data_IF_537379865951
#
_entry.id   IF_537379865951
#
_cell.length_a   1.000
_cell.length_b   1.000
_cell.length_c   1.000
_cell.angle_alpha   90.00
_cell.angle_beta   90.00
_cell.angle_gamma   90.00
#
_symmetry.space_group_name_H-M   'P 1'
#
loop_
_entity.id
_entity.type
_entity.pdbx_description
1 polymer ?
#
# COMPACT_ATOMS: atom_id res chain seq x y z
N UNK A 1 -19.35 19.57 -0.46
CA UNK A 1 -18.05 18.96 -1.06
C UNK A 1 -17.17 19.09 -0.18
N UNK A 2 -17.14 18.05 1.00
CA UNK A 2 -15.84 18.05 2.00
C UNK A 2 -14.69 17.74 1.02
N UNK A 3 -13.87 18.71 0.74
CA UNK A 3 -12.53 18.64 -0.01
C UNK A 3 -11.73 17.54 1.12
N UNK A 4 -11.69 16.02 0.04
CA UNK A 4 -10.87 15.18 1.28
C UNK A 4 -9.39 15.14 1.27
N UNK A 5 -9.03 15.78 2.20
CA UNK A 5 -7.42 16.80 2.59
C UNK A 5 -6.91 15.70 2.37
N UNK A 6 -7.23 14.40 2.69
CA UNK A 6 -6.05 12.77 2.76
C UNK A 6 -5.56 13.17 1.10
N UNK A 7 -6.25 13.24 0.11
CA UNK A 7 -6.55 12.80 -1.33
C UNK A 7 -5.00 14.06 -1.98
N UNK A 8 -5.03 15.37 -0.89
CA UNK A 8 -4.03 16.22 -1.78
C UNK A 8 -3.18 16.31 -0.68
N UNK A 9 -3.18 15.88 0.07
CA UNK A 9 -2.23 15.96 1.31
C UNK A 9 -0.58 16.22 0.84
N UNK A 10 -0.04 14.83 -0.13
CA UNK A 10 1.11 14.69 -0.77
C UNK A 10 1.52 16.10 -1.62
N UNK A 11 0.72 16.71 -2.63
CA UNK A 11 0.25 17.60 -3.38
C UNK A 11 0.44 19.29 -2.12
N UNK A 12 0.09 18.99 -1.38
CA UNK A 12 -0.11 20.32 -0.86
C UNK A 12 1.19 20.36 -0.16
N UNK A 13 1.84 19.29 0.88
CA UNK A 13 2.91 18.98 1.48
C UNK A 13 4.48 19.25 0.48
N UNK A 14 4.39 19.41 -0.84
CA UNK A 14 5.07 19.69 -1.69
C UNK A 14 5.50 20.94 -1.80
N UNK A 15 4.37 21.88 -2.33
CA UNK A 15 4.27 23.41 -2.41
C UNK A 15 5.29 24.31 -1.30
N UNK A 16 5.74 24.04 0.08
CA UNK A 16 6.86 24.38 0.74
C UNK A 16 8.00 24.61 -0.43
N UNK A 17 8.15 23.19 -0.72
CA UNK A 17 9.26 22.92 -1.43
C UNK A 17 9.47 23.95 -2.69
N UNK A 18 8.57 23.51 -3.53
CA UNK A 18 8.29 24.33 -4.53
C UNK A 18 8.51 25.74 -4.59
N UNK A 19 7.59 26.38 -3.63
CA UNK A 19 7.72 27.82 -2.80
C UNK A 19 9.52 28.17 -2.59
N UNK A 20 10.15 27.59 -2.04
CA UNK A 20 11.72 27.47 -1.71
C UNK A 20 12.27 27.81 -3.21
N UNK A 21 12.39 26.90 -3.93
CA UNK A 21 12.82 26.55 -5.53
C UNK A 21 12.12 28.11 -5.85
N UNK A 22 11.53 28.30 -6.15
CA UNK A 22 10.70 29.60 -6.76
C UNK A 22 11.58 30.87 -5.94
N UNK A 23 11.77 31.03 -4.79
CA UNK A 23 12.26 32.11 -4.46
C UNK A 23 13.93 31.54 -4.94
N UNK A 24 14.43 30.51 -4.26
CA UNK A 24 15.45 30.65 -4.71
C UNK A 24 15.65 31.27 -6.36
N UNK A 25 15.20 30.61 -7.17
CA UNK A 25 15.14 31.18 -8.67
C UNK A 25 15.23 32.70 -8.55
N UNK A 26 14.33 33.30 -8.01
CA UNK A 26 14.00 34.81 -8.04
C UNK A 26 15.58 35.75 -7.50
N UNK A 27 15.67 34.87 -5.81
CA UNK A 27 16.61 35.64 -5.96
C UNK A 27 17.78 35.35 -6.50
N UNK A 28 18.43 33.90 -7.08
CA UNK A 28 19.72 34.06 -8.17
C UNK A 28 19.35 35.26 -9.31
N UNK A 29 18.46 35.68 -10.07
CA UNK A 29 17.88 36.25 -11.40
C UNK A 29 18.11 37.85 -10.66
N UNK A 30 17.12 37.82 -9.86
CA UNK A 30 17.26 39.63 -9.09
C UNK A 30 18.06 39.51 -8.32
N UNK A 31 19.22 39.11 -7.50
CA UNK A 31 19.78 39.44 -6.49
C UNK A 31 21.30 38.73 -6.64
N UNK A 32 21.79 38.39 -7.61
CA UNK A 32 22.75 37.98 -8.04
C UNK A 32 23.10 38.55 -9.61
N UNK A 33 21.89 39.09 -10.21
CA UNK A 33 21.92 39.49 -11.75
C UNK A 33 22.38 38.42 -12.83
N UNK A 34 22.56 36.55 -12.34
CA UNK A 34 22.71 35.95 -13.03
C UNK A 34 21.49 35.33 -13.97
N UNK A 35 21.92 35.64 -15.14
CA UNK A 35 20.71 35.35 -16.15
C UNK A 35 20.34 33.96 -16.76
N UNK A 36 21.58 32.94 -16.11
CA UNK A 36 21.40 31.54 -16.94
C UNK A 36 22.16 31.32 -17.36
N UNK A 37 23.06 29.72 -17.64
CA UNK A 37 24.08 29.40 -18.07
C UNK A 37 23.47 28.20 -19.15
N UNK A 38 22.95 27.88 -18.85
CA UNK A 38 21.43 27.05 -20.46
C UNK A 38 20.80 27.59 -20.11
N UNK A 39 20.50 26.85 -22.40
CA UNK A 39 18.51 27.02 -22.36
C UNK A 39 17.40 26.48 -22.19
N UNK A 40 16.15 26.68 -22.05
CA UNK A 40 15.89 25.30 -21.51
C UNK A 40 15.52 24.19 -22.54
N UNK A 41 15.65 24.55 -24.14
CA UNK A 41 15.61 23.71 -24.72
C UNK A 41 16.79 22.56 -24.78
N UNK A 42 17.97 22.66 -23.70
CA UNK A 42 18.94 22.13 -23.35
C UNK A 42 18.96 21.47 -22.76
N UNK A 43 17.67 21.62 -21.87
CA UNK A 43 17.40 20.30 -20.57
C UNK A 43 16.23 19.48 -20.96
N UNK A 44 15.47 19.96 -21.82
CA UNK A 44 14.49 19.07 -22.83
C UNK A 44 14.38 17.22 -22.10
N UNK A 45 15.36 16.88 -22.60
CA UNK A 45 15.54 15.50 -22.71
C UNK A 45 16.23 14.95 -21.46
N UNK A 46 16.42 15.81 -20.15
CA UNK A 46 16.51 15.33 -19.17
C UNK A 46 15.63 15.64 -18.35
N UNK A 47 14.34 16.62 -18.47
CA UNK A 47 13.53 16.32 -18.03
C UNK A 47 12.27 15.65 -19.10
N UNK A 48 12.46 15.10 -20.29
CA UNK A 48 11.69 13.96 -20.61
C UNK A 48 12.07 13.00 -19.74
N UNK A 49 13.54 12.57 -20.01
CA UNK A 49 13.81 11.32 -18.97
C UNK A 49 13.70 11.37 -18.09
N UNK A 50 13.64 11.75 -16.93
CA UNK A 50 13.30 11.98 -15.55
C UNK A 50 11.70 12.10 -15.46
N UNK A 51 10.57 12.36 -16.38
CA UNK A 51 9.00 12.19 -16.14
C UNK A 51 8.96 10.50 -16.74
N UNK A 52 9.66 10.12 -17.92
CA UNK A 52 9.97 8.39 -17.72
C UNK A 52 9.85 7.53 -16.61
N UNK A 53 11.26 8.01 -16.03
CA UNK A 53 11.79 7.41 -15.09
C UNK A 53 11.02 7.02 -13.91
N UNK A 54 10.13 8.36 -13.70
CA UNK A 54 9.21 8.18 -12.22
C UNK A 54 7.82 7.75 -12.89
N UNK A 55 7.05 7.82 -14.43
CA UNK A 55 6.37 6.70 -14.64
C UNK A 55 6.74 5.28 -14.71
N UNK A 56 7.69 5.06 -14.57
CA UNK A 56 8.31 3.48 -14.88
C UNK A 56 8.14 3.26 -13.28
N UNK A 57 8.26 4.33 -12.44
CA UNK A 57 8.46 3.86 -10.99
C UNK A 57 7.34 3.85 -10.15
N UNK A 58 6.85 4.68 -10.64
CA UNK A 58 4.97 4.50 -10.44
C UNK A 58 4.11 3.29 -10.88
N UNK A 59 4.45 2.44 -12.28
CA UNK A 59 4.00 1.53 -12.41
C UNK A 59 3.90 0.48 -11.63
N UNK A 60 5.40 0.26 -11.85
CA UNK A 60 6.09 -0.63 -10.84
C UNK A 60 5.20 -0.75 -9.24
N UNK A 61 5.52 0.31 -8.06
CA UNK A 61 4.82 0.61 -7.27
C UNK A 61 2.86 0.23 -6.96
N UNK A 62 2.56 0.65 -8.06
CA UNK A 62 0.98 0.59 -8.13
C UNK A 62 0.49 -0.76 -8.77
N UNK A 63 0.88 -1.79 -9.02
CA UNK A 63 1.41 -3.00 -8.95
C UNK A 63 1.21 -3.67 -7.98
N UNK A 64 1.89 -3.21 -7.00
CA UNK A 64 2.10 -3.52 -5.41
C UNK A 64 1.40 -3.39 -4.61
N UNK A 65 1.07 -2.11 -5.27
CA UNK A 65 -0.32 -1.65 -4.20
C UNK A 65 -1.61 -2.41 -4.39
N UNK A 66 -1.90 -2.41 -5.84
CA UNK A 66 -3.20 -3.07 -6.12
C UNK A 66 -3.63 -4.74 -6.13
N UNK A 67 -2.17 -5.13 -5.70
CA UNK A 67 -2.28 -6.59 -5.10
C UNK A 67 -2.53 -6.67 -3.69
N UNK A 68 -2.17 -5.63 -3.02
CA UNK A 68 -1.92 -5.26 -1.58
C UNK A 68 -3.94 -5.23 -1.26
N UNK A 69 -4.21 -4.25 -2.15
CA UNK A 69 -6.21 -4.10 -2.25
C UNK A 69 -6.52 -5.37 -2.19
N UNK A 70 -6.03 -6.60 -2.93
CA UNK A 70 -7.43 -7.59 -3.15
C UNK A 70 -6.79 -8.40 -2.05
N UNK A 71 -5.80 -8.80 -1.25
CA UNK A 71 -5.10 -9.58 -0.33
C UNK A 71 -6.23 -9.52 1.10
N UNK A 72 -6.90 -8.65 1.56
CA UNK A 72 -7.98 -8.81 2.78
C UNK A 72 -9.15 -9.17 1.99
N UNK A 73 -9.69 -9.00 0.72
CA UNK A 73 -10.62 -9.99 0.18
C UNK A 73 -10.51 -11.20 -0.33
N UNK A 74 -8.67 -11.68 -0.85
CA UNK A 74 -8.88 -12.71 -0.60
C UNK A 74 -8.97 -13.86 0.57
N UNK A 75 -8.04 -12.72 1.88
CA UNK A 75 -8.09 -13.30 3.20
C UNK A 75 -9.51 -13.96 3.75
N UNK A 76 -10.64 -13.30 3.76
CA UNK A 76 -12.21 -13.16 3.91
C UNK A 76 -12.68 -14.34 3.04
N UNK A 77 -12.53 -14.46 1.95
CA UNK A 77 -13.61 -15.19 0.90
C UNK A 77 -12.45 -16.65 1.44
N UNK A 78 -11.21 -16.83 1.77
CA UNK A 78 -10.74 -18.19 2.15
C UNK A 78 -10.85 -18.45 3.26
N UNK A 79 -11.62 -17.89 4.40
CA UNK A 79 -11.84 -17.81 6.07
C UNK A 79 -13.00 -18.14 5.68
N UNK A 80 -14.01 -17.17 5.33
CA UNK A 80 -15.73 -17.53 4.27
C UNK A 80 -15.52 -19.12 4.53
N UNK A 81 -15.41 -19.50 3.13
CA UNK A 81 -14.71 -21.07 2.65
C UNK A 81 -14.91 -21.92 4.09
N UNK A 82 -13.57 -21.60 4.56
CA UNK A 82 -13.36 -22.63 5.80
C UNK A 82 -14.46 -23.05 6.69
N UNK A 83 -15.63 -21.82 6.93
CA UNK A 83 -16.75 -21.48 7.59
C UNK A 83 -17.91 -22.36 7.18
N UNK A 84 -18.24 -22.00 5.84
CA UNK A 84 -19.01 -23.02 4.86
C UNK A 84 -19.19 -24.53 4.86
N UNK A 85 -17.64 -24.80 5.17
CA UNK A 85 -17.40 -26.38 4.78
C UNK A 85 -17.47 -26.47 6.40
N UNK A 86 -17.43 -26.33 7.59
CA UNK A 86 -17.63 -26.30 8.70
C UNK A 86 -19.20 -25.99 9.04
N UNK A 87 -20.39 -25.52 8.54
CA UNK A 87 -21.60 -25.29 8.81
C UNK A 87 -22.07 -26.81 7.81
N UNK A 88 -21.70 -27.07 6.33
CA UNK A 88 -21.80 -28.19 5.91
C UNK A 88 -21.46 -29.73 6.83
N UNK A 89 -20.35 -29.74 7.59
CA UNK A 89 -20.04 -30.91 8.27
C UNK A 89 -21.24 -30.95 9.59
N UNK A 90 -21.58 -29.74 9.72
CA UNK A 90 -22.85 -29.98 11.35
C UNK A 90 -23.80 -30.45 10.28
N UNK A 91 -24.15 -29.57 9.13
CA UNK A 91 -25.44 -30.93 8.26
C UNK A 91 -25.60 -32.04 8.04
N UNK A 92 -24.33 -32.85 8.40
CA UNK A 92 -24.48 -34.00 8.06
C UNK A 92 -23.87 -35.17 9.66
N UNK A 93 -23.61 -34.23 10.45
CA UNK A 93 -23.62 -35.04 11.82
C UNK A 93 -23.77 -33.81 12.62
N UNK A 94 -24.85 -33.77 13.23
CA UNK A 94 -25.28 -33.21 14.49
C UNK A 94 -24.25 -33.05 16.04
N UNK A 95 -24.05 -34.04 15.71
CA UNK A 95 -22.77 -33.93 17.38
C UNK A 95 -21.43 -33.17 16.73
N UNK A 96 -21.04 -32.51 15.70
CA UNK A 96 -20.36 -31.61 15.56
C UNK A 96 -20.34 -30.18 16.41
N UNK A 97 -19.65 -30.15 17.18
CA UNK A 97 -19.30 -28.60 17.89
C UNK A 97 -19.04 -27.33 16.61
N UNK A 98 -20.14 -27.58 16.12
CA UNK A 98 -20.16 -25.87 15.05
C UNK A 98 -19.83 -24.56 15.74
N UNK A 99 -20.41 -24.11 17.10
CA UNK A 99 -19.67 -23.24 17.80
C UNK A 99 -17.98 -22.93 18.47
N UNK A 100 -17.86 -24.57 18.59
CA UNK A 100 -16.32 -24.09 19.19
C UNK A 100 -15.60 -23.60 17.40
N UNK A 101 -15.66 -24.19 16.53
CA UNK A 101 -15.07 -24.12 15.20
C UNK A 101 -14.95 -22.86 14.58
N UNK A 102 -16.50 -22.32 14.90
CA UNK A 102 -16.86 -20.95 14.58
C UNK A 102 -15.73 -19.73 15.24
N UNK A 103 -15.56 -20.52 16.51
CA UNK A 103 -14.69 -19.43 17.58
C UNK A 103 -13.51 -19.16 17.02
N UNK A 104 -13.34 -20.61 16.55
CA UNK A 104 -11.64 -20.68 16.54
C UNK A 104 -11.43 -19.73 15.05
N UNK A 105 -12.17 -19.88 14.27
CA UNK A 105 -11.96 -19.34 12.85
C UNK A 105 -11.73 -18.11 13.56
N UNK A 106 -12.74 -17.36 13.67
CA UNK A 106 -13.13 -15.63 14.01
C UNK A 106 -11.79 -15.19 15.16
N UNK A 107 -10.68 -16.46 16.01
CA UNK A 107 -9.94 -15.88 16.59
C UNK A 107 -8.87 -16.13 15.32
N UNK A 108 -8.78 -16.61 14.22
CA UNK A 108 -8.22 -16.65 13.28
C UNK A 108 -8.03 -15.38 12.55
N UNK A 109 -9.20 -14.34 12.26
CA UNK A 109 -9.31 -13.53 11.00
C UNK A 109 -8.99 -12.10 12.31
N UNK A 110 -9.18 -12.48 13.55
CA UNK A 110 -8.82 -11.38 14.91
C UNK A 110 -7.51 -11.25 14.82
N UNK A 111 -6.45 -11.93 14.53
CA UNK A 111 -5.24 -11.91 14.66
C UNK A 111 -4.53 -11.53 13.44
N UNK A 112 -5.30 -11.90 12.80
CA UNK A 112 -5.06 -10.90 11.22
C UNK A 112 -5.23 -9.42 11.24
N UNK A 113 -6.18 -9.55 11.86
CA UNK A 113 -6.62 -7.82 11.96
C UNK A 113 -5.46 -7.27 13.06
N UNK A 114 -5.59 -7.68 13.93
CA UNK A 114 -4.79 -7.22 15.02
C UNK A 114 -3.24 -7.24 14.81
N UNK A 115 -2.80 -7.50 13.80
CA UNK A 115 -1.48 -8.13 13.36
C UNK A 115 -1.27 -6.61 12.00
N UNK A 116 -2.50 -6.44 11.33
CA UNK A 116 -2.52 -4.86 10.66
C UNK A 116 -2.77 -3.68 11.74
N UNK A 117 -3.40 -3.90 12.98
CA UNK A 117 -3.30 -2.80 13.62
C UNK A 117 -1.98 -2.67 14.49
N UNK A 118 -0.90 -3.19 14.28
CA UNK A 118 0.48 -3.26 14.52
C UNK A 118 0.20 -4.21 16.36
N UNK A 119 -0.70 -4.99 16.69
CA UNK A 119 -1.21 -5.38 18.32
C UNK A 119 -0.58 -6.84 18.23
N UNK A 120 0.08 -7.65 16.75
CA UNK A 120 0.16 -8.62 17.21
C UNK A 120 1.65 -9.43 16.11
N UNK A 121 2.03 -10.36 16.29
CA UNK A 121 3.17 -10.73 15.75
C UNK A 121 2.77 -11.63 14.48
N UNK A 122 3.96 -11.45 13.35
CA UNK A 122 3.55 -12.84 12.60
C UNK A 122 3.76 -13.86 13.19
N UNK A 123 4.48 -14.62 13.74
CA UNK A 123 4.50 -15.88 14.23
C UNK A 123 3.30 -16.12 15.21
N UNK A 124 3.09 -15.40 16.12
CA UNK A 124 1.21 -15.72 16.52
C UNK A 124 -0.35 -16.11 15.64
N UNK A 125 0.20 -15.25 14.61
CA UNK A 125 -0.71 -15.09 12.98
C UNK A 125 -0.58 -16.54 12.31
N UNK A 126 0.96 -17.16 12.12
CA UNK A 126 0.84 -18.26 11.52
C UNK A 126 0.58 -19.67 12.26
N UNK A 127 0.90 -19.18 13.71
CA UNK A 127 0.29 -20.02 14.54
C UNK A 127 -1.13 -20.49 14.41
N UNK A 128 -1.61 -19.43 14.46
CA UNK A 128 -3.51 -19.05 14.65
C UNK A 128 -3.38 -19.95 13.08
N UNK A 129 -2.83 -19.54 12.11
CA UNK A 129 -3.35 -20.45 10.48
C UNK A 129 -3.21 -21.54 10.76
N UNK A 130 -2.07 -21.97 11.35
CA UNK A 130 -1.52 -23.85 11.98
C UNK A 130 -3.11 -24.32 12.83
N UNK A 131 -3.64 -23.92 13.42
CA UNK A 131 -4.53 -24.29 14.40
C UNK A 131 -5.65 -24.78 13.51
N UNK A 132 -5.97 -24.68 12.23
CA UNK A 132 -6.88 -24.82 11.26
C UNK A 132 -7.03 -26.46 10.93
N UNK A 133 -5.76 -26.64 11.10
CA UNK A 133 -5.27 -28.21 10.81
C UNK A 133 -6.15 -29.13 11.99
N UNK A 134 -6.55 -28.36 13.38
CA UNK A 134 -7.88 -29.09 14.07
C UNK A 134 -8.78 -28.97 13.56
N UNK A 135 -9.28 -28.19 12.89
CA UNK A 135 -10.94 -27.93 11.66
C UNK A 135 -10.92 -28.85 10.88
N UNK A 136 -9.83 -29.05 10.56
CA UNK A 136 -9.65 -30.26 9.28
C UNK A 136 -9.73 -32.17 9.91
N UNK A 137 -9.27 -31.58 10.93
CA UNK A 137 -9.57 -33.11 11.91
C UNK A 137 -10.95 -33.74 11.94
N UNK A 138 -11.27 -32.50 12.76
CA UNK A 138 -12.67 -32.29 13.50
C UNK A 138 -13.65 -32.85 12.10
N UNK A 139 -13.54 -32.04 11.16
CA UNK A 139 -14.17 -32.10 9.99
C UNK A 139 -14.22 -33.60 9.48
N UNK A 140 -12.75 -34.49 8.90
CA UNK A 140 -12.84 -35.45 8.64
C UNK A 140 -13.60 -36.81 9.70
N UNK A 141 -13.88 -36.39 10.87
CA UNK A 141 -14.48 -37.36 11.94
C UNK A 141 -16.26 -37.41 11.25
N UNK A 142 -16.35 -36.41 10.97
CA UNK A 142 -18.06 -36.49 9.54
C UNK A 142 -17.93 -37.53 9.34
N UNK A 143 -16.87 -38.22 7.98
CA UNK A 143 -16.65 -39.04 7.22
C UNK A 143 -17.28 -38.98 6.04
N UNK A 144 -17.77 -37.51 5.72
CA UNK A 144 -17.68 -36.57 4.13
C UNK A 144 -16.61 -36.61 3.54
N UNK A 145 -16.11 -37.38 2.36
CA UNK A 145 -15.27 -37.26 1.72
C UNK A 145 -14.72 -35.95 1.46
N UNK A 146 -13.29 -35.61 1.17
CA UNK A 146 -13.15 -34.47 0.66
C UNK A 146 -12.81 -33.25 0.92
N UNK A 147 -14.02 -33.20 2.60
CA UNK A 147 -14.30 -31.76 2.93
C UNK A 147 -12.62 -31.08 4.48
N UNK A 148 -12.14 -32.27 4.36
CA UNK A 148 -10.52 -31.73 4.84
C UNK A 148 -9.66 -31.16 3.90
N UNK A 149 -9.88 -31.97 2.73
CA UNK A 149 -8.73 -31.62 1.82
C UNK A 149 -8.97 -30.29 1.50
N UNK A 150 -10.04 -30.20 1.77
CA UNK A 150 -10.93 -28.31 1.25
C UNK A 150 -10.67 -27.10 2.02
N UNK A 151 -10.74 -27.66 3.64
CA UNK A 151 -9.97 -27.13 4.47
C UNK A 151 -8.80 -26.88 4.38
N UNK A 152 -7.99 -27.68 4.36
CA UNK A 152 -6.61 -27.68 4.26
C UNK A 152 -6.03 -26.75 2.83
N UNK A 153 -6.65 -26.84 2.21
CA UNK A 153 -6.20 -26.21 0.51
C UNK A 153 -6.71 -24.46 0.82
N UNK A 154 -7.71 -23.94 1.39
CA UNK A 154 -8.09 -22.96 1.88
C UNK A 154 -6.86 -22.24 3.18
N UNK A 155 -6.85 -23.23 3.96
CA UNK A 155 -5.96 -22.87 4.97
C UNK A 155 -4.59 -22.73 4.41
N UNK A 156 -3.71 -23.75 2.99
CA UNK A 156 -1.86 -23.57 2.36
C UNK A 156 -2.23 -22.23 1.48
N UNK A 157 -4.01 -21.85 1.19
CA UNK A 157 -4.44 -20.31 0.83
C UNK A 157 -4.24 -18.97 1.36
N UNK A 158 -4.20 -18.98 2.66
CA UNK A 158 -4.17 -18.15 3.67
C UNK A 158 -2.85 -18.28 4.11
N UNK A 159 -1.89 -19.11 4.39
CA UNK A 159 -0.95 -18.97 3.78
C UNK A 159 0.05 -17.86 2.92
N UNK A 160 -0.17 -18.68 2.10
CA UNK A 160 0.25 -17.41 0.84
C UNK A 160 -0.02 -16.88 1.28
N UNK A 161 -1.61 -15.97 1.24
CA UNK A 161 -1.84 -14.63 1.21
C UNK A 161 -1.00 -13.98 2.29
N UNK A 162 -0.69 -14.20 3.48
CA UNK A 162 -0.28 -13.96 4.88
C UNK A 162 1.08 -13.40 4.30
N UNK A 163 1.71 -14.50 3.80
CA UNK A 163 3.56 -14.52 3.35
C UNK A 163 3.45 -13.17 2.49
N UNK A 164 2.00 -13.30 1.58
CA UNK A 164 2.29 -12.11 0.73
C UNK A 164 2.15 -10.96 1.27
N UNK A 165 1.35 -10.33 2.43
CA UNK A 165 0.93 -9.54 3.00
C UNK A 165 2.42 -9.20 4.01
N UNK A 166 3.59 -10.16 4.31
CA UNK A 166 4.12 -10.08 5.09
C UNK A 166 5.42 -9.74 4.24
N UNK A 167 5.83 -10.03 3.15
CA UNK A 167 6.47 -9.58 2.01
C UNK A 167 5.94 -8.15 1.70
N UNK A 168 5.39 -7.74 1.40
CA UNK A 168 5.04 -6.55 1.32
C UNK A 168 5.40 -5.44 1.60
N UNK A 169 4.93 -5.81 3.00
CA UNK A 169 5.27 -5.01 4.12
C UNK A 169 6.59 -4.85 4.52
N UNK A 170 7.74 -5.83 4.31
CA UNK A 170 8.87 -5.97 4.45
C UNK A 170 9.89 -5.38 3.58
N UNK A 171 9.18 -5.27 1.83
CA UNK A 171 10.26 -5.16 1.16
C UNK A 171 9.64 -3.83 0.28
N UNK A 172 10.54 -2.59 0.63
CA UNK A 172 10.31 -1.72 -0.65
C UNK A 172 10.59 -2.09 -1.97
N UNK A 173 9.83 -1.91 -3.07
CA UNK A 173 9.49 -1.88 -3.89
C UNK A 173 10.83 -1.87 -5.23
N UNK A 174 12.08 -1.14 -4.77
CA UNK A 174 13.37 -0.51 -4.94
C UNK A 174 14.17 0.02 -4.28
N UNK A 175 14.67 0.00 -3.54
CA UNK A 175 15.16 1.39 -2.79
C UNK A 175 16.55 1.92 -3.45
N UNK A 176 17.39 1.08 -3.73
CA UNK A 176 18.19 1.84 -5.06
C UNK A 176 17.05 2.78 -5.93
N UNK A 177 15.83 2.43 -6.74
CA UNK A 177 15.35 2.87 -7.81
C UNK A 177 14.88 4.43 -6.40
N UNK A 178 14.67 4.57 -5.65
CA UNK A 178 14.04 5.62 -4.78
C UNK A 178 15.73 6.50 -4.36
N UNK A 179 16.67 5.96 -4.34
CA UNK A 179 17.89 6.91 -4.17
C UNK A 179 18.17 7.17 -5.62
N UNK A 180 18.22 6.75 -6.97
CA UNK A 180 17.89 7.13 -8.11
C UNK A 180 16.86 8.28 -8.61
N UNK A 181 15.60 8.47 -7.92
CA UNK A 181 14.73 9.25 -8.76
C UNK A 181 14.57 10.50 -7.73
N UNK A 182 15.57 10.36 -6.33
CA UNK A 182 15.75 11.80 -5.66
C UNK A 182 16.87 12.71 -6.30
N UNK A 183 18.22 11.81 -6.45
CA UNK A 183 19.26 12.35 -7.41
C UNK A 183 18.98 12.63 -8.57
N UNK A 184 17.61 12.45 -9.44
CA UNK A 184 17.10 12.74 -10.82
C UNK A 184 16.68 14.07 -10.44
N UNK A 185 15.57 14.18 -9.23
CA UNK A 185 14.71 15.18 -8.83
C UNK A 185 15.64 16.37 -8.35
N UNK A 186 17.01 16.22 -7.65
CA UNK A 186 17.50 17.42 -7.43
C UNK A 186 18.50 17.69 -8.78
N UNK A 187 19.20 16.65 -9.47
CA UNK A 187 19.61 17.32 -11.24
C UNK A 187 18.28 17.91 -11.58
N UNK A 188 17.45 17.75 -11.95
CA UNK A 188 16.18 18.32 -12.65
C UNK A 188 16.36 19.31 -11.99
N UNK A 189 15.69 19.96 -10.77
CA UNK A 189 15.52 21.33 -9.96
C UNK A 189 17.09 21.91 -10.22
N UNK A 190 17.93 21.42 -9.95
CA UNK A 190 19.45 22.18 -10.53
C UNK A 190 19.46 22.77 -11.57
N UNK A 191 19.26 21.65 -12.95
CA UNK A 191 19.06 22.62 -14.06
C UNK A 191 17.91 23.64 -14.24
N UNK A 192 17.05 23.41 -13.80
CA UNK A 192 15.73 24.84 -13.70
C UNK A 192 16.02 25.49 -13.08
N UNK A 193 16.74 26.02 -12.12
CA UNK A 193 17.64 26.68 -11.42
C UNK A 193 18.54 27.45 -11.71
N UNK A 194 19.41 26.84 -13.08
CA UNK A 194 20.64 27.66 -13.60
C UNK A 194 20.15 27.58 -15.58
N UNK A 195 18.85 27.26 -15.70
CA UNK A 195 18.10 27.77 -16.89
C UNK A 195 17.62 29.11 -17.36
N UNK A 196 18.34 29.73 -18.38
CA UNK A 196 17.72 30.69 -19.03
C UNK A 196 16.38 30.55 -19.33
N UNK A 197 15.10 31.92 -19.07
CA UNK A 197 13.99 31.86 -19.73
C UNK A 197 13.71 33.16 -20.52
N UNK A 198 13.17 33.12 -21.51
CA UNK A 198 13.18 34.49 -22.04
C UNK A 198 12.40 35.73 -21.44
N UNK A 199 11.39 34.71 -20.38
CA UNK A 199 10.40 35.62 -19.94
C UNK A 199 10.45 35.28 -18.66
N UNK A 200 10.87 35.81 -17.41
CA UNK A 200 10.77 35.74 -15.92
C UNK A 200 9.27 34.97 -15.20
N UNK A 201 8.36 35.29 -16.01
CA UNK A 201 6.96 35.15 -15.46
C UNK A 201 6.77 33.77 -15.50
N UNK A 202 7.44 33.10 -17.39
CA UNK A 202 7.11 31.73 -17.63
C UNK A 202 8.50 31.04 -16.82
N UNK A 203 9.77 31.53 -16.70
CA UNK A 203 10.26 30.70 -16.05
C UNK A 203 9.69 30.67 -14.87
N UNK A 204 9.23 31.08 -13.78
CA UNK A 204 8.59 30.92 -12.63
C UNK A 204 7.94 30.25 -12.21
N UNK A 205 6.63 30.15 -13.50
CA UNK A 205 5.60 28.89 -13.75
C UNK A 205 6.54 27.65 -13.94
N UNK A 206 7.41 27.70 -14.82
CA UNK A 206 7.64 26.23 -15.52
C UNK A 206 8.70 25.82 -14.35
N UNK A 207 9.87 26.39 -13.47
CA UNK A 207 10.25 25.98 -12.12
C UNK A 207 9.37 25.54 -11.19
N UNK A 208 7.84 26.67 -11.10
CA UNK A 208 7.32 25.94 -10.10
C UNK A 208 6.63 24.25 -10.24
N UNK A 209 6.34 24.63 -11.70
CA UNK A 209 5.13 22.81 -12.25
C UNK A 209 5.93 22.14 -12.10
N UNK A 210 7.42 21.69 -12.57
CA UNK A 210 8.13 20.96 -12.60
C UNK A 210 8.68 20.68 -11.30
N UNK A 211 9.26 21.58 -10.29
CA UNK A 211 9.34 21.08 -9.13
C UNK A 211 8.44 20.56 -8.34
N UNK A 212 7.28 21.36 -8.23
CA UNK A 212 6.10 20.36 -7.96
C UNK A 212 5.65 19.18 -8.28
N UNK A 213 5.74 18.75 -9.44
CA UNK A 213 5.64 17.31 -10.31
C UNK A 213 6.74 16.53 -9.80
N UNK A 214 7.77 16.59 -9.68
CA UNK A 214 8.86 16.04 -9.12
C UNK A 214 9.13 15.54 -7.79
N UNK A 215 8.76 16.61 -7.13
CA UNK A 215 8.81 16.56 -6.18
C UNK A 215 7.68 15.57 -5.19
N UNK A 216 6.09 15.91 -5.77
CA UNK A 216 4.94 15.50 -5.62
C UNK A 216 4.87 13.73 -5.93
N UNK A 217 5.79 13.78 -7.20
CA UNK A 217 5.87 12.09 -7.60
C UNK A 217 6.67 10.96 -6.45
N UNK A 218 7.62 11.84 -6.63
CA UNK A 218 8.54 11.39 -5.28
C UNK A 218 8.03 10.68 -3.86
N UNK A 219 7.37 11.83 -3.74
CA UNK A 219 6.36 11.82 -2.55
C UNK A 219 5.19 10.44 -2.22
N UNK A 220 4.48 10.46 -3.36
CA UNK A 220 3.58 9.42 -4.01
C UNK A 220 3.60 8.12 -3.83
N UNK A 221 4.98 8.02 -4.77
CA UNK A 221 5.81 6.34 -4.67
C UNK A 221 5.81 5.99 -3.55
N UNK A 222 6.55 6.88 -2.76
CA UNK A 222 7.09 6.87 -1.05
C UNK A 222 5.82 6.36 -0.59
N UNK A 223 4.38 6.71 -0.72
CA UNK A 223 3.46 6.72 -0.05
C UNK A 223 2.82 5.38 -0.44
N UNK A 224 2.40 5.17 -1.31
CA UNK A 224 1.82 3.48 -2.47
C UNK A 224 2.79 2.05 -2.27
N UNK A 225 4.27 2.67 -2.13
CA UNK A 225 4.50 1.58 -1.54
C UNK A 225 4.78 1.20 -0.22
N UNK A 226 4.12 1.56 0.78
CA UNK A 226 4.13 0.73 1.93
C UNK A 226 2.49 1.28 2.12
N UNK A 227 1.72 0.07 1.71
CA UNK A 227 -0.08 0.18 1.13
C UNK A 227 -0.64 -0.50 2.79
N UNK A 228 0.36 -1.01 3.84
CA UNK A 228 -0.26 -1.38 4.99
C UNK A 228 0.49 -1.02 6.26
N UNK A 229 0.89 0.31 6.26
CA UNK A 229 1.10 1.53 7.01
C UNK A 229 0.13 1.92 8.49
N UNK A 230 -0.79 1.34 9.02
CA UNK A 230 -2.00 1.32 9.99
C UNK A 230 -1.10 2.45 11.25
N UNK A 231 -1.55 3.36 10.97
CA UNK A 231 -0.79 4.29 12.09
C UNK A 231 -1.24 3.48 13.55
N UNK A 232 -0.42 3.60 14.68
CA UNK A 232 -0.24 3.38 15.43
C UNK A 232 -1.98 4.35 16.87
N UNK A 233 -1.22 5.25 15.77
CA UNK A 233 -2.01 6.76 16.45
C UNK A 233 -2.81 7.21 15.61
N UNK A 234 -3.41 6.42 14.87
CA UNK A 234 -5.01 7.20 13.73
C UNK A 234 -4.66 7.98 12.81
N UNK A 235 -3.30 8.29 12.18
CA UNK A 235 -3.51 9.48 10.72
C UNK A 235 -3.22 8.25 9.60
N UNK A 236 -4.32 7.93 9.11
CA UNK A 236 -4.61 7.25 8.10
C UNK A 236 -3.67 8.31 7.00
N UNK A 237 -2.87 7.08 5.93
CA UNK A 237 -1.86 8.07 4.86
C UNK A 237 -3.06 7.49 3.38
N UNK A 238 -2.73 8.91 2.50
CA UNK A 238 -3.43 8.97 1.70
C UNK A 238 -3.89 7.23 1.05
N UNK A 239 -2.64 6.75 0.83
CA UNK A 239 -2.26 5.21 -0.02
C UNK A 239 -2.65 3.80 0.98
N UNK A 240 -3.40 3.91 2.06
CA UNK A 240 -3.67 3.27 3.32
C UNK A 240 -4.24 2.31 2.68
N UNK A 241 -4.18 1.13 2.36
CA UNK A 241 -5.81 -0.08 1.73
C UNK A 241 -6.77 -0.05 3.18
N UNK A 242 -7.89 -0.25 2.02
CA UNK A 242 -8.94 -0.08 3.66
C UNK A 242 -9.06 -2.09 3.52
N UNK A 243 -9.16 -2.26 5.13
CA UNK A 243 -9.62 -3.69 5.45
C UNK A 243 -10.79 -3.98 5.67
N UNK A 244 -11.81 -3.25 5.05
CA UNK A 244 -13.60 -3.49 4.95
C UNK A 244 -13.68 -4.94 4.57
N UNK A 245 -13.55 -5.63 3.77
CA UNK A 245 -13.94 -6.88 3.40
C UNK A 245 -13.14 -7.92 4.25
N UNK A 246 -12.05 -7.97 5.01
CA UNK A 246 -11.98 -8.49 6.32
C UNK A 246 -12.98 -8.24 7.91
N UNK A 247 -13.07 -6.98 7.65
CA UNK A 247 -13.41 -6.47 9.20
C UNK A 247 -15.40 -6.85 8.69
N UNK A 248 -15.80 -6.26 7.89
CA UNK A 248 -16.98 -6.81 7.87
C UNK A 248 -17.18 -8.43 7.57
N UNK A 249 -16.41 -9.40 7.37
CA UNK A 249 -16.60 -10.59 7.41
C UNK A 249 -16.43 -11.03 8.75
N UNK A 250 -15.43 -10.39 9.79
CA UNK A 250 -15.39 -10.44 10.79
C UNK A 250 -16.67 -10.14 11.41
N UNK A 251 -17.45 -8.93 11.91
CA UNK A 251 -18.36 -8.43 12.40
C UNK A 251 -19.41 -9.59 11.56
N UNK A 252 -19.66 -10.38 10.74
CA UNK A 252 -20.94 -10.78 9.99
C UNK A 252 -20.36 -12.33 10.87
N UNK A 253 -19.14 -12.84 10.76
CA UNK A 253 -18.72 -14.27 11.73
C UNK A 253 -19.07 -14.00 13.56
N UNK A 254 -19.10 -12.76 13.30
CA UNK A 254 -18.70 -12.94 15.46
C UNK A 254 -20.86 -12.63 15.44
N UNK A 255 -21.38 -12.30 14.50
CA UNK A 255 -23.14 -12.21 14.74
C UNK A 255 -23.62 -13.73 14.77
N UNK A 256 -22.95 -14.90 14.23
CA UNK A 256 -23.36 -16.36 13.79
C UNK A 256 -22.89 -16.82 15.06
N UNK A 257 -22.19 -16.70 15.86
CA UNK A 257 -21.37 -17.03 17.19
C UNK A 257 -22.38 -17.60 18.12
#
# INVERSE_FOLDING_TARGET
>A
MKLNLIKWKPMIAALPITLGVVLLKTGIVHGLGYDGLVHFSEIDLVITGGIFLIGFMLAGTLADYKESEKIPAEMAVAIESIEDTVVLAHGFKSDFDLPAQKRQLNGVTEAILNYYAHRETEEVVYKKIEEITSIALHVEQTKIGSTSSWVKREQTNLRRLFSRTTVIKRTSFIATGYAFLEVLTLVVIGLLLITRFENFITGIILVAFFTQIFIYMVRLIKDIDHPFEYPVNGRVRAADIDLFPLIEYHERARRRL
#
